data_IF_160962675222
#
_entry.id   IF_160962675222
#
_cell.length_a   1.000
_cell.length_b   1.000
_cell.length_c   1.000
_cell.angle_alpha   90.00
_cell.angle_beta   90.00
_cell.angle_gamma   90.00
#
_symmetry.space_group_name_H-M   'P 1'
#
loop_
_entity.id
_entity.type
_entity.pdbx_description
1 polymer ?
#
# COMPACT_ATOMS: atom_id res chain seq x y z
N UNK A 1 -4.45 -34.13 21.29
CA UNK A 1 -4.95 -33.76 22.27
C UNK A 1 -4.87 -31.87 21.68
N UNK A 2 -5.89 -31.68 20.59
CA UNK A 2 -5.95 -30.24 20.18
C UNK A 2 -6.49 -29.11 21.66
N UNK A 3 -5.99 -27.99 21.11
CA UNK A 3 -7.04 -26.69 21.58
C UNK A 3 -5.71 -25.13 21.63
N UNK A 4 -5.70 -23.78 20.47
CA UNK A 4 -6.89 -23.51 20.06
C UNK A 4 -6.91 -22.70 19.66
N UNK A 5 -6.21 -21.73 18.54
CA UNK A 5 -5.98 -20.72 18.30
C UNK A 5 -7.54 -19.73 17.60
N UNK A 6 -7.85 -19.28 19.04
CA UNK A 6 -8.92 -18.55 18.42
C UNK A 6 -8.69 -17.37 17.86
N UNK A 7 -9.12 -16.82 16.52
CA UNK A 7 -9.21 -16.08 15.47
C UNK A 7 -10.22 -15.31 15.99
N UNK A 8 -10.39 -14.26 16.86
CA UNK A 8 -12.01 -13.53 16.79
C UNK A 8 -12.47 -12.56 15.92
N UNK A 9 -13.27 -12.85 14.82
CA UNK A 9 -13.77 -13.07 13.80
C UNK A 9 -15.31 -11.59 13.97
N UNK A 10 -14.75 -10.61 13.56
CA UNK A 10 -15.32 -9.65 13.52
C UNK A 10 -16.37 -9.29 12.02
N UNK A 11 -17.41 -9.71 11.77
CA UNK A 11 -18.43 -9.86 11.10
C UNK A 11 -18.45 -10.18 9.71
N UNK A 12 -18.83 -11.07 9.38
CA UNK A 12 -19.79 -11.47 8.46
C UNK A 12 -19.46 -10.89 7.29
N UNK A 13 -18.15 -12.12 6.85
CA UNK A 13 -18.65 -11.78 4.89
C UNK A 13 -17.53 -13.30 4.86
N UNK A 14 -17.50 -13.74 3.24
CA UNK A 14 -17.17 -15.33 3.28
C UNK A 14 -15.42 -14.77 2.84
N UNK A 15 -14.86 -13.82 3.26
CA UNK A 15 -13.58 -13.79 3.05
C UNK A 15 -12.64 -13.76 1.71
N UNK A 16 -13.65 -13.63 0.89
CA UNK A 16 -13.13 -13.63 -0.89
C UNK A 16 -13.10 -12.28 -0.75
N UNK A 17 -11.72 -12.09 -0.13
CA UNK A 17 -10.87 -10.44 -0.86
C UNK A 17 -10.62 -10.75 -2.36
N UNK A 18 -11.64 -9.71 -3.09
CA UNK A 18 -11.50 -9.47 -4.38
C UNK A 18 -10.75 -10.26 -5.29
N UNK A 19 -11.99 -10.68 -6.14
CA UNK A 19 -11.63 -11.82 -7.51
C UNK A 19 -10.56 -11.83 -8.09
N UNK A 20 -10.51 -10.29 -8.13
CA UNK A 20 -8.91 -9.64 -9.28
C UNK A 20 -8.01 -9.82 -8.51
N UNK A 21 -7.97 -9.68 -6.84
CA UNK A 21 -6.41 -10.14 -6.37
C UNK A 21 -6.28 -11.55 -5.90
N UNK A 22 -7.62 -12.23 -6.25
CA UNK A 22 -7.51 -14.00 -6.23
C UNK A 22 -6.82 -14.05 -7.69
N UNK A 23 -6.89 -13.74 -8.95
CA UNK A 23 -7.12 -13.93 -10.00
C UNK A 23 -5.15 -13.62 -10.75
N UNK A 24 -5.22 -12.52 -9.54
CA UNK A 24 -3.47 -11.99 -9.89
C UNK A 24 -2.51 -13.25 -8.89
N UNK A 25 -3.04 -13.65 -7.77
CA UNK A 25 -2.21 -14.17 -7.14
C UNK A 25 -2.63 -15.62 -7.54
N UNK A 26 -3.41 -16.54 -7.98
CA UNK A 26 -3.15 -17.36 -9.18
C UNK A 26 -2.22 -17.37 -10.36
N UNK A 27 -2.04 -16.28 -11.26
CA UNK A 27 -1.48 -16.31 -12.25
C UNK A 27 -0.19 -16.10 -11.52
N UNK A 28 0.38 -15.39 -10.68
CA UNK A 28 1.54 -15.29 -9.85
C UNK A 28 1.90 -17.12 -10.14
N UNK A 29 1.25 -17.69 -9.26
CA UNK A 29 1.40 -18.91 -9.06
C UNK A 29 1.88 -20.21 -10.27
N UNK A 30 0.75 -19.70 -10.75
CA UNK A 30 1.21 -20.51 -12.13
C UNK A 30 2.46 -20.05 -12.85
N UNK A 31 2.74 -18.50 -13.21
CA UNK A 31 4.26 -17.90 -13.19
C UNK A 31 5.23 -18.64 -12.59
N UNK A 32 5.03 -19.06 -11.19
CA UNK A 32 5.78 -19.69 -10.39
C UNK A 32 6.39 -20.81 -10.63
N UNK A 33 5.37 -21.72 -10.98
CA UNK A 33 5.08 -22.74 -11.48
C UNK A 33 5.28 -22.97 -12.83
N UNK A 34 5.36 -22.15 -13.30
CA UNK A 34 6.05 -22.48 -15.02
C UNK A 34 7.70 -22.02 -15.27
N UNK A 35 7.85 -21.14 -14.37
CA UNK A 35 9.29 -21.13 -14.63
C UNK A 35 10.23 -22.06 -13.87
N UNK A 36 9.46 -22.94 -12.89
CA UNK A 36 10.23 -24.12 -12.16
C UNK A 36 10.03 -25.15 -13.10
N UNK A 37 11.37 -25.50 -13.83
CA UNK A 37 11.62 -26.39 -14.91
C UNK A 37 10.97 -27.57 -14.88
N UNK A 38 10.43 -28.16 -13.93
CA UNK A 38 9.91 -29.22 -14.19
C UNK A 38 8.99 -29.50 -15.39
N UNK A 39 9.69 -30.49 -16.65
CA UNK A 39 8.80 -30.65 -17.63
C UNK A 39 7.03 -31.51 -17.18
N UNK A 40 6.31 -30.53 -16.83
CA UNK A 40 5.53 -31.29 -16.45
C UNK A 40 3.99 -31.39 -16.75
N UNK A 41 3.22 -32.13 -17.57
CA UNK A 41 2.07 -32.68 -18.42
C UNK A 41 0.83 -31.54 -18.48
N UNK A 42 0.94 -30.99 -17.50
CA UNK A 42 0.29 -29.21 -17.33
C UNK A 42 0.53 -28.27 -17.70
N UNK A 43 1.64 -28.08 -18.51
CA UNK A 43 1.95 -27.24 -18.93
C UNK A 43 1.91 -27.65 -20.89
N UNK A 44 1.70 -28.66 -20.73
CA UNK A 44 1.24 -29.05 -22.12
C UNK A 44 -0.42 -29.02 -22.54
N UNK A 45 -1.46 -29.36 -21.48
CA UNK A 45 -2.22 -29.23 -21.11
C UNK A 45 -2.98 -27.40 -21.39
N UNK A 46 -1.99 -26.68 -20.73
CA UNK A 46 -2.39 -25.04 -20.90
C UNK A 46 -2.21 -24.65 -22.38
N UNK A 47 -1.22 -24.97 -23.28
CA UNK A 47 -1.47 -24.58 -24.47
C UNK A 47 -1.93 -25.21 -25.06
N UNK A 48 -2.55 -26.40 -25.00
CA UNK A 48 -4.00 -26.73 -25.48
C UNK A 48 -5.38 -25.60 -25.33
N UNK A 49 -5.20 -25.55 -24.04
CA UNK A 49 -6.47 -25.02 -23.53
C UNK A 49 -6.91 -23.46 -23.85
N UNK A 50 -5.61 -22.62 -23.64
CA UNK A 50 -5.26 -20.91 -23.92
C UNK A 50 -4.58 -20.57 -25.52
N UNK A 51 -4.09 -21.70 -25.81
CA UNK A 51 -3.56 -21.65 -27.17
C UNK A 51 -2.17 -20.70 -27.19
N UNK A 52 -1.86 -20.40 -28.59
CA UNK A 52 -0.90 -19.53 -28.71
C UNK A 52 -0.13 -18.18 -27.39
N UNK A 53 -1.06 -18.01 -26.74
CA UNK A 53 -0.96 -16.87 -26.14
C UNK A 53 -0.06 -17.13 -25.08
N UNK A 54 -0.39 -18.47 -24.07
CA UNK A 54 0.46 -18.60 -23.11
C UNK A 54 1.44 -19.27 -23.81
N UNK A 55 2.01 -19.55 -25.01
CA UNK A 55 3.43 -20.01 -25.19
C UNK A 55 4.45 -18.72 -25.65
N UNK A 56 3.90 -17.63 -26.14
CA UNK A 56 4.69 -16.35 -25.93
C UNK A 56 5.07 -16.07 -24.54
N UNK A 57 4.19 -15.95 -23.88
CA UNK A 57 4.23 -15.85 -22.36
C UNK A 57 5.62 -16.70 -21.46
N UNK A 58 5.56 -17.71 -22.17
CA UNK A 58 6.45 -18.37 -21.94
C UNK A 58 8.21 -18.49 -22.48
N UNK A 59 8.25 -17.93 -23.37
CA UNK A 59 8.60 -17.77 -24.38
C UNK A 59 9.68 -16.29 -23.31
N UNK A 60 8.86 -15.50 -23.24
CA UNK A 60 9.33 -13.93 -21.95
C UNK A 60 9.61 -14.46 -21.09
N UNK A 61 9.19 -15.65 -20.21
CA UNK A 61 9.72 -15.96 -19.14
C UNK A 61 10.70 -16.54 -18.82
N UNK A 62 11.48 -17.60 -20.31
CA UNK A 62 12.38 -18.54 -20.82
C UNK A 62 14.11 -18.46 -20.47
N UNK A 63 14.29 -17.01 -20.36
CA UNK A 63 14.78 -16.27 -19.91
C UNK A 63 15.48 -15.99 -18.33
N UNK A 64 14.51 -15.78 -17.56
CA UNK A 64 14.62 -15.07 -16.30
C UNK A 64 15.02 -16.16 -15.41
N UNK A 65 16.30 -15.90 -14.73
CA UNK A 65 16.77 -17.07 -13.65
C UNK A 65 16.57 -16.21 -12.32
N UNK A 66 15.88 -17.18 -12.06
CA UNK A 66 15.44 -16.64 -9.98
C UNK A 66 17.29 -16.56 -9.63
N UNK A 67 16.88 -15.29 -8.64
CA UNK A 67 17.97 -15.43 -7.71
C UNK A 67 17.89 -15.80 -6.69
N UNK A 68 18.65 -16.59 -6.35
CA UNK A 68 18.75 -17.23 -5.22
C UNK A 68 18.79 -16.49 -3.91
N UNK A 69 18.92 -14.90 -3.99
CA UNK A 69 19.01 -14.10 -3.25
C UNK A 69 17.93 -14.14 -2.43
N UNK A 70 17.57 -13.76 -1.36
CA UNK A 70 16.33 -13.62 -0.66
C UNK A 70 15.74 -12.23 -1.10
N UNK A 71 14.35 -12.30 -1.05
CA UNK A 71 13.37 -11.18 -1.14
C UNK A 71 13.97 -9.95 -0.49
N UNK A 72 14.33 -8.67 -0.81
CA UNK A 72 14.46 -7.56 -0.07
C UNK A 72 13.75 -6.64 -0.34
N UNK A 73 13.05 -6.19 0.74
CA UNK A 73 12.79 -4.59 0.10
C UNK A 73 13.60 -3.68 0.08
N UNK A 74 13.61 -2.69 -1.26
CA UNK A 74 14.70 -1.85 -1.59
C UNK A 74 13.48 -0.48 -1.52
N UNK A 75 14.60 0.37 -1.22
CA UNK A 75 14.19 1.77 -1.78
C UNK A 75 14.12 2.28 -2.98
N UNK A 76 12.75 2.56 -3.48
CA UNK A 76 12.92 2.93 -5.45
C UNK A 76 13.03 3.98 -5.57
N UNK A 77 13.98 5.05 -4.40
CA UNK A 77 13.62 6.61 -4.96
C UNK A 77 15.51 6.59 -5.08
N UNK A 78 15.96 5.73 -4.44
CA UNK A 78 17.76 6.00 -4.70
C UNK A 78 17.96 4.58 -5.50
N UNK A 79 19.53 4.80 -6.23
CA UNK A 79 20.34 3.43 -7.24
C UNK A 79 20.49 2.70 -5.81
N UNK A 80 21.05 3.32 -4.77
CA UNK A 80 21.39 2.44 -3.18
C UNK A 80 20.57 1.50 -2.97
N UNK A 81 19.35 1.60 -3.27
CA UNK A 81 17.97 0.61 -3.01
C UNK A 81 18.03 1.08 -0.95
N UNK A 82 19.01 2.19 -0.73
CA UNK A 82 18.52 2.33 0.77
C UNK A 82 17.58 2.83 1.45
N UNK A 83 16.71 3.04 1.94
CA UNK A 83 16.21 4.16 2.58
C UNK A 83 16.56 5.52 3.11
N UNK A 84 15.88 6.82 2.38
CA UNK A 84 16.98 7.82 2.83
C UNK A 84 15.72 8.94 3.32
N UNK A 85 15.80 9.52 4.79
CA UNK A 85 15.06 10.39 5.07
C UNK A 85 14.62 11.35 3.62
N UNK A 86 16.17 12.01 3.29
CA UNK A 86 16.18 13.40 1.93
C UNK A 86 14.94 12.60 1.30
N UNK A 87 15.10 11.40 0.32
CA UNK A 87 14.75 11.00 -0.48
C UNK A 87 13.01 11.08 -0.32
N UNK A 88 12.54 10.39 0.66
CA UNK A 88 11.21 10.25 1.35
C UNK A 88 10.88 11.70 1.16
N UNK A 89 11.69 12.74 2.20
CA UNK A 89 10.70 14.18 2.14
C UNK A 89 10.70 14.69 0.70
N UNK A 90 11.51 14.70 -0.03
CA UNK A 90 11.12 14.98 -1.60
C UNK A 90 10.54 14.55 -2.33
N UNK A 91 10.32 12.86 -2.12
CA UNK A 91 8.66 12.64 -2.84
C UNK A 91 7.42 13.39 -2.27
N UNK A 92 7.43 12.75 -1.02
CA UNK A 92 6.65 13.57 -0.36
C UNK A 92 6.04 14.99 -0.63
N UNK A 93 7.19 15.99 -0.95
CA UNK A 93 7.26 17.18 -0.81
C UNK A 93 6.18 17.26 -2.22
N UNK A 94 7.16 16.38 -3.30
CA UNK A 94 6.44 16.63 -5.10
C UNK A 94 5.01 16.24 -5.06
N UNK A 95 4.49 15.15 -4.03
CA UNK A 95 3.25 14.75 -3.84
C UNK A 95 2.21 15.88 -3.22
N UNK A 96 3.07 16.56 -1.68
CA UNK A 96 1.95 17.33 -1.01
C UNK A 96 2.02 18.47 -1.55
N UNK A 97 2.77 19.11 -2.12
CA UNK A 97 3.42 20.22 -2.91
C UNK A 97 2.61 20.55 -4.67
N UNK A 98 2.34 19.40 -5.46
CA UNK A 98 1.87 19.31 -6.15
C UNK A 98 0.15 19.24 -6.26
N UNK A 99 -0.10 19.57 -4.82
CA UNK A 99 -1.71 19.49 -4.61
C UNK A 99 -1.40 21.38 -3.95
N UNK A 100 -2.26 22.37 -5.14
CA UNK A 100 -2.12 23.59 -4.79
C UNK A 100 -3.16 23.95 -3.53
N UNK A 101 -3.24 23.16 -2.60
CA UNK A 101 -4.63 23.61 -1.40
C UNK A 101 -4.20 24.94 -0.46
N UNK A 102 -2.84 25.35 -0.57
CA UNK A 102 -2.31 26.54 0.24
C UNK A 102 -3.02 28.09 -0.17
N UNK A 103 -3.55 28.54 0.77
CA UNK A 103 -2.80 30.11 0.66
C UNK A 103 -1.56 30.85 0.95
N UNK A 104 -1.67 32.07 0.69
CA UNK A 104 -0.62 32.78 0.75
C UNK A 104 -0.67 33.08 2.45
N UNK A 105 -2.09 33.25 3.01
CA UNK A 105 -2.19 33.37 4.17
C UNK A 105 -2.18 32.03 5.00
N UNK A 106 -1.92 30.83 4.48
CA UNK A 106 -1.94 29.67 5.57
C UNK A 106 -0.49 29.48 5.59
N UNK A 107 0.33 29.47 4.49
CA UNK A 107 1.58 29.42 4.68
C UNK A 107 2.28 30.95 5.37
N UNK A 108 1.64 31.65 5.57
CA UNK A 108 2.35 32.82 6.63
C UNK A 108 1.85 32.32 8.21
N UNK A 109 0.61 32.05 7.87
CA UNK A 109 -0.07 31.13 9.43
C UNK A 109 0.97 29.92 9.95
N UNK A 110 1.20 28.82 8.74
CA UNK A 110 2.33 28.13 9.57
C UNK A 110 3.45 28.25 9.90
N UNK A 111 4.30 29.59 9.02
CA UNK A 111 5.55 29.96 9.48
C UNK A 111 5.90 30.52 10.76
N UNK A 112 4.48 31.12 11.46
CA UNK A 112 4.69 31.84 12.59
C UNK A 112 4.38 30.62 13.48
N UNK A 113 3.22 29.02 13.47
CA UNK A 113 3.32 28.33 13.84
C UNK A 113 4.57 27.80 14.36
N UNK A 114 5.47 27.47 13.45
CA UNK A 114 6.55 26.81 13.19
C UNK A 114 7.27 27.15 14.14
N UNK A 115 7.72 28.64 14.16
CA UNK A 115 8.50 29.14 14.63
C UNK A 115 8.10 29.57 16.61
N UNK A 116 7.14 29.46 16.60
CA UNK A 116 6.50 29.71 18.34
C UNK A 116 7.83 29.11 18.76
N UNK A 117 7.55 30.13 20.07
CA UNK A 117 8.35 29.48 21.25
C UNK A 117 7.61 28.36 22.27
N UNK A 118 6.57 28.19 21.74
CA UNK A 118 5.89 26.82 22.48
C UNK A 118 6.44 25.93 22.38
N UNK A 119 6.10 24.31 23.19
CA UNK A 119 6.29 23.04 22.96
C UNK A 119 5.84 22.67 22.09
N UNK A 120 7.19 21.49 21.22
CA UNK A 120 6.72 20.73 20.22
C UNK A 120 5.44 20.26 20.45
N UNK A 121 4.66 20.15 21.13
CA UNK A 121 2.94 19.14 21.14
C UNK A 121 2.18 19.83 20.99
N UNK A 122 2.30 21.40 21.42
CA UNK A 122 1.22 22.41 21.05
C UNK A 122 1.45 22.73 19.42
N UNK A 123 2.63 23.23 19.23
CA UNK A 123 2.96 23.61 17.53
C UNK A 123 2.01 22.52 16.90
N UNK A 124 2.50 20.81 17.11
CA UNK A 124 1.53 20.31 16.11
C UNK A 124 0.37 19.85 16.83
N UNK A 125 -0.21 20.41 17.56
CA UNK A 125 -2.06 20.67 17.71
C UNK A 125 -2.44 21.53 17.26
N UNK A 126 -1.52 22.92 17.17
CA UNK A 126 -2.27 24.05 16.63
C UNK A 126 -1.91 23.22 15.19
N UNK A 127 -1.43 22.90 14.15
CA UNK A 127 -1.21 22.17 12.96
C UNK A 127 -2.31 21.03 12.73
N UNK A 128 -2.72 20.43 13.42
CA UNK A 128 -3.75 19.49 13.40
C UNK A 128 -4.86 19.94 13.79
N UNK A 129 -5.05 21.14 14.53
CA UNK A 129 -6.40 21.54 14.98
C UNK A 129 -6.92 22.84 13.33
N UNK A 130 -5.93 23.69 13.22
CA UNK A 130 -6.38 24.39 11.32
C UNK A 130 -6.42 23.78 10.56
N UNK A 131 -6.39 22.43 10.09
CA UNK A 131 -6.60 20.97 9.46
C UNK A 131 -7.84 20.34 9.89
N UNK A 132 -8.56 20.72 10.85
CA UNK A 132 -9.46 19.51 11.26
C UNK A 132 -8.76 18.38 11.59
N UNK A 133 -7.95 17.76 11.39
CA UNK A 133 -7.32 17.12 12.06
C UNK A 133 -6.99 16.14 13.45
N UNK A 134 -7.95 16.84 14.18
CA UNK A 134 -7.97 16.18 15.03
C UNK A 134 -8.94 15.23 14.94
N UNK A 135 -8.68 13.98 15.67
CA UNK A 135 -9.75 12.79 16.18
C UNK A 135 -10.83 13.09 16.61
N UNK A 136 -12.29 14.24 16.25
CA UNK A 136 -13.18 14.65 17.45
C UNK A 136 -14.15 13.87 16.30
N UNK A 137 -15.14 13.06 17.10
CA UNK A 137 -16.21 12.21 16.78
C UNK A 137 -16.53 12.76 15.41
N UNK A 138 -17.03 13.73 15.39
CA UNK A 138 -17.62 14.48 14.15
C UNK A 138 -16.36 14.51 12.79
N UNK A 139 -15.06 14.80 13.12
CA UNK A 139 -13.34 14.63 12.18
C UNK A 139 -14.00 13.18 11.52
N UNK A 140 -13.65 11.90 12.69
CA UNK A 140 -13.84 10.87 12.29
C UNK A 140 -14.68 10.08 11.86
N UNK A 141 -16.10 10.82 11.79
CA UNK A 141 -17.44 9.98 11.05
C UNK A 141 -17.08 10.88 9.50
N UNK A 142 -16.79 12.02 9.23
CA UNK A 142 -16.05 12.73 8.17
C UNK A 142 -15.62 11.42 7.49
N UNK A 143 -14.62 11.21 7.99
CA UNK A 143 -13.58 10.73 7.16
C UNK A 143 -13.74 9.09 6.92
N UNK A 144 -14.96 8.48 7.24
CA UNK A 144 -16.07 7.47 7.22
C UNK A 144 -14.76 6.21 8.39
N UNK A 145 -14.34 6.99 9.40
CA UNK A 145 -13.75 6.05 10.35
C UNK A 145 -14.90 5.51 11.06
N UNK A 146 -15.68 6.49 11.51
CA UNK A 146 -17.17 5.99 12.59
C UNK A 146 -18.36 6.05 11.76
N UNK A 147 -19.46 5.37 12.15
CA UNK A 147 -20.39 5.71 11.59
C UNK A 147 -21.12 6.89 11.58
N UNK A 148 -21.85 7.77 10.91
CA UNK A 148 -22.27 8.62 10.76
C UNK A 148 -23.52 9.04 12.01
N UNK A 149 -23.96 8.35 13.11
CA UNK A 149 -24.89 8.01 13.58
C UNK A 149 -24.09 8.62 15.13
N UNK A 150 -22.63 7.82 15.02
CA UNK A 150 -22.08 8.34 16.81
C UNK A 150 -21.56 9.40 16.74
N UNK A 151 -21.34 10.65 15.36
CA UNK A 151 -20.83 11.76 15.63
C UNK A 151 -22.06 12.76 15.99
N UNK A 152 -23.74 12.15 16.43
CA UNK A 152 -25.02 12.83 16.72
C UNK A 152 -25.22 13.18 18.03
N UNK A 153 -24.31 12.64 19.21
CA UNK A 153 -24.25 12.54 20.37
C UNK A 153 -22.77 13.63 21.17
#
# INVERSE_FOLDING_TARGET
>A
MEMGLSTQGYNGGLGVRDVRILNVRLLAKWKWRLLDGEEALWKNVLVEIYGPSITRMLDDLEGMFWSHEEDRWKWGLEESGMFSVKSSYGKLEGIVLTEDFWSETDKRVFRKIWKSPAPSRVVAFSWKLLYDRIPTKVNLAVRNVLPMEASRL
#
